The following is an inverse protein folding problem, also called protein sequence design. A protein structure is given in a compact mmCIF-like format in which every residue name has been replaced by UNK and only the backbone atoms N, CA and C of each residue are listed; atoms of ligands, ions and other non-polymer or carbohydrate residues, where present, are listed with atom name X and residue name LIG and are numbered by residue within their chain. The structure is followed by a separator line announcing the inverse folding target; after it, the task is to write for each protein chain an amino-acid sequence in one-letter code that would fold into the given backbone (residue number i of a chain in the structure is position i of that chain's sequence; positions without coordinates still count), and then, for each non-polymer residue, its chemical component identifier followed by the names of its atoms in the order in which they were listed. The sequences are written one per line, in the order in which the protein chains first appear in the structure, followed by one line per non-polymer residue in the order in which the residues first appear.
data_IF_758621679359
#
_entry.id   IF_758621679359
#
_cell.length_a   1.000
_cell.length_b   1.000
_cell.length_c   1.000
_cell.angle_alpha   90.00
_cell.angle_beta   90.00
_cell.angle_gamma   90.00
#
_symmetry.space_group_name_H-M   'P 1'
#
loop_
_entity.id
_entity.type
_entity.pdbx_description
1 polymer ?
#
# COMPACT_ATOMS: atom_id res chain seq x y z
N UNK A 1 3.59 -10.48 10.20
CA UNK A 1 3.01 -10.69 9.24
C UNK A 1 4.59 -11.07 8.36
N UNK A 2 5.64 -10.42 8.80
CA UNK A 2 6.60 -10.95 8.37
C UNK A 2 7.89 -12.11 9.13
N UNK A 3 7.24 -12.40 10.19
CA UNK A 3 7.48 -13.36 10.82
C UNK A 3 6.68 -14.80 10.33
N UNK A 4 5.68 -14.52 10.17
CA UNK A 4 4.87 -15.95 9.48
C UNK A 4 5.30 -15.98 8.33
N UNK A 5 5.88 -15.47 7.29
CA UNK A 5 6.68 -15.93 5.77
C UNK A 5 7.89 -16.31 6.43
N UNK A 6 8.65 -15.79 7.08
CA UNK A 6 10.05 -16.15 7.63
C UNK A 6 10.22 -17.44 8.63
N UNK A 7 9.45 -17.56 9.40
CA UNK A 7 9.54 -18.89 10.01
C UNK A 7 8.33 -19.98 9.65
N UNK A 8 7.34 -19.77 8.74
CA UNK A 8 6.33 -20.48 8.22
C UNK A 8 6.23 -20.57 6.71
N UNK A 9 4.96 -19.58 5.99
CA UNK A 9 4.89 -19.93 4.55
C UNK A 9 5.26 -20.23 3.43
N UNK A 10 7.01 -20.04 4.21
CA UNK A 10 8.07 -19.98 2.77
C UNK A 10 8.42 -21.14 3.23
N UNK A 11 8.20 -22.16 4.07
CA UNK A 11 8.48 -23.65 3.97
C UNK A 11 7.18 -24.63 3.75
N UNK A 12 6.35 -24.13 3.00
CA UNK A 12 5.00 -25.21 2.56
C UNK A 12 5.67 -26.01 1.62
N UNK A 13 5.00 -27.12 1.45
CA UNK A 13 5.30 -28.07 0.54
C UNK A 13 4.34 -27.94 -0.90
N UNK A 14 4.28 -28.23 -2.18
CA UNK A 14 3.90 -28.28 -2.75
C UNK A 14 2.24 -29.06 -2.70
N UNK A 15 2.32 -29.34 -1.83
CA UNK A 15 0.70 -30.08 -1.45
C UNK A 15 0.08 -29.41 -0.82
N UNK A 16 0.79 -28.51 0.18
CA UNK A 16 0.27 -27.33 1.42
C UNK A 16 -0.53 -26.61 0.33
N UNK A 17 0.17 -25.97 -1.05
CA UNK A 17 -0.26 -24.90 -1.64
C UNK A 17 -0.76 -25.65 -2.60
N UNK A 18 -1.14 -26.48 -3.44
CA UNK A 18 -2.07 -27.38 -3.61
C UNK A 18 -3.74 -27.00 -2.85
N UNK A 19 -3.71 -27.44 -1.88
CA UNK A 19 -4.44 -27.40 -0.79
C UNK A 19 -4.88 -25.81 -0.35
N UNK A 20 -4.50 -24.89 0.02
CA UNK A 20 -5.03 -23.79 0.19
C UNK A 20 -5.36 -23.02 -1.53
N UNK A 21 -4.57 -23.28 -2.56
CA UNK A 21 -5.04 -23.17 -4.00
C UNK A 21 -6.52 -23.50 -4.17
N UNK A 22 -6.67 -24.88 -4.12
CA UNK A 22 -8.46 -25.43 -3.88
C UNK A 22 -9.16 -24.61 -3.19
N UNK A 23 -8.74 -24.52 -1.80
CA UNK A 23 -9.91 -24.04 -0.87
C UNK A 23 -9.85 -22.35 -1.27
N UNK A 24 -9.40 -21.76 -1.90
CA UNK A 24 -9.48 -20.18 -2.50
C UNK A 24 -10.63 -20.37 -3.22
N UNK A 25 -10.04 -21.14 -4.14
CA UNK A 25 -11.08 -21.32 -5.30
C UNK A 25 -12.32 -21.95 -5.59
N UNK A 26 -12.77 -22.99 -4.14
CA UNK A 26 -13.82 -23.17 -3.80
C UNK A 26 -14.85 -22.57 -3.31
N UNK A 27 -14.49 -21.14 -2.80
CA UNK A 27 -14.59 -19.71 -2.21
C UNK A 27 -15.97 -19.01 -2.99
N UNK A 28 -17.28 -18.74 -3.04
CA UNK A 28 -17.66 -17.47 -3.98
C UNK A 28 -16.72 -16.63 -3.92
N UNK A 29 -17.41 -16.40 -5.23
CA UNK A 29 -16.56 -14.50 -5.60
C UNK A 29 -17.30 -13.69 -4.87
N UNK A 30 -16.42 -12.70 -4.51
CA UNK A 30 -17.00 -11.82 -3.47
C UNK A 30 -16.81 -10.74 -4.34
N UNK A 31 -17.81 -9.67 -4.22
CA UNK A 31 -18.32 -8.08 -5.15
C UNK A 31 -16.97 -6.99 -4.63
N UNK A 32 -16.02 -6.93 -5.67
CA UNK A 32 -14.99 -5.90 -5.09
C UNK A 32 -15.52 -4.76 -4.58
N UNK A 33 -15.44 -4.54 -3.46
CA UNK A 33 -15.14 -2.78 -3.19
C UNK A 33 -14.53 -1.62 -3.32
N UNK A 34 -13.74 -2.04 -4.10
CA UNK A 34 -12.70 -1.24 -4.46
C UNK A 34 -12.24 -1.49 -6.24
N UNK A 35 -12.12 -0.42 -7.07
CA UNK A 35 -11.41 -0.61 -8.46
C UNK A 35 -10.12 -0.16 -8.51
N UNK A 36 -9.72 -0.57 -9.87
CA UNK A 36 -8.13 -0.28 -10.20
C UNK A 36 -8.48 -0.10 -11.84
N UNK A 37 -8.61 1.31 -12.41
CA UNK A 37 -8.78 1.69 -13.77
C UNK A 37 -7.73 2.28 -14.17
N UNK A 38 -6.24 1.61 -14.99
CA UNK A 38 -4.92 2.35 -14.80
C UNK A 38 -5.55 2.77 -16.31
N UNK A 39 -5.87 2.80 -17.18
CA UNK A 39 -5.82 3.16 -18.59
C UNK A 39 -7.13 4.31 -18.88
N UNK A 40 -7.84 4.53 -17.38
CA UNK A 40 -8.60 5.95 -17.72
C UNK A 40 -7.95 7.05 -17.98
N UNK A 41 -8.75 8.16 -19.15
CA UNK A 41 -7.63 9.46 -19.15
C UNK A 41 -7.53 10.12 -17.75
N UNK A 42 -8.36 9.96 -16.53
CA UNK A 42 -8.18 10.70 -15.59
C UNK A 42 -6.95 10.24 -15.04
N UNK A 43 -6.89 8.97 -15.32
CA UNK A 43 -5.01 8.59 -14.32
C UNK A 43 -4.28 8.67 -15.21
N UNK A 44 -4.25 8.93 -16.58
CA UNK A 44 -2.80 8.96 -17.44
C UNK A 44 -2.66 10.74 -17.06
N UNK A 45 -4.12 11.28 -16.66
CA UNK A 45 -3.65 12.77 -16.86
C UNK A 45 -3.19 13.40 -15.53
N UNK A 46 -3.61 12.68 -14.35
CA UNK A 46 -3.37 13.10 -12.72
C UNK A 46 -1.61 12.62 -12.94
N UNK A 47 -1.14 11.73 -13.28
CA UNK A 47 0.21 11.32 -13.67
C UNK A 47 1.32 12.19 -14.00
N UNK A 48 0.68 12.79 -15.38
CA UNK A 48 1.24 13.79 -16.03
C UNK A 48 1.39 15.32 -15.34
N UNK A 49 0.06 15.76 -14.64
CA UNK A 49 -0.15 16.69 -13.32
C UNK A 49 0.78 16.36 -12.44
N UNK A 50 1.22 15.78 -11.69
CA UNK A 50 1.73 15.18 -10.74
C UNK A 50 3.66 15.45 -11.15
N UNK A 51 3.79 14.92 -12.29
CA UNK A 51 5.32 14.82 -13.10
C UNK A 51 5.61 16.60 -12.89
N UNK A 52 4.98 17.54 -13.79
CA UNK A 52 4.87 18.79 -13.80
C UNK A 52 4.56 19.35 -12.54
N UNK A 53 4.18 18.98 -11.60
CA UNK A 53 4.34 19.91 -10.50
C UNK A 53 2.57 20.94 -10.20
N UNK A 54 1.81 20.58 -11.52
CA UNK A 54 0.79 21.42 -11.16
C UNK A 54 -0.87 20.32 -10.54
N UNK A 55 0.02 19.60 -9.72
CA UNK A 55 -1.19 18.70 -8.95
C UNK A 55 -1.28 19.58 -7.37
N UNK A 56 -2.89 20.10 -7.36
CA UNK A 56 -2.65 20.74 -5.82
C UNK A 56 -3.84 20.13 -5.10
N UNK A 57 -3.13 19.08 -5.22
CA UNK A 57 -4.04 18.04 -3.95
C UNK A 57 -3.88 18.13 -2.53
N UNK A 58 -4.37 18.04 -1.69
CA UNK A 58 -4.09 17.45 -0.48
C UNK A 58 -3.51 16.20 -0.85
N UNK A 59 -2.20 15.58 0.17
CA UNK A 59 -1.13 15.12 -0.32
C UNK A 59 -0.09 14.35 -0.77
N UNK A 60 -0.21 15.15 -2.74
CA UNK A 60 0.49 15.13 -3.33
C UNK A 60 1.88 15.59 -3.32
N UNK A 61 1.92 16.74 -2.30
CA UNK A 61 3.29 17.15 -2.37
C UNK A 61 3.83 16.54 -0.84
N UNK A 62 3.33 15.84 0.12
CA UNK A 62 3.56 14.62 0.55
C UNK A 62 4.26 13.80 0.18
N UNK A 63 3.00 13.06 -1.06
CA UNK A 63 4.00 12.20 -1.02
C UNK A 63 5.04 12.30 -2.24
N UNK A 64 5.44 13.35 -2.94
CA UNK A 64 6.87 13.80 -3.62
C UNK A 64 8.26 13.65 -2.53
N UNK A 65 7.57 14.40 -1.67
CA UNK A 65 8.92 14.74 -0.54
C UNK A 65 8.86 13.09 -0.32
N UNK A 66 8.57 12.21 0.30
CA UNK A 66 8.44 11.12 1.66
C UNK A 66 8.04 9.96 0.92
N UNK A 67 7.62 9.96 -0.44
CA UNK A 67 6.85 8.35 -1.30
C UNK A 67 7.87 7.80 -2.38
N UNK A 68 7.53 8.87 -3.13
CA UNK A 68 8.12 8.94 -4.36
C UNK A 68 9.37 8.46 -4.92
N UNK A 69 10.47 8.66 -3.71
CA UNK A 69 11.86 8.21 -4.02
C UNK A 69 12.00 6.77 -3.96
N UNK A 70 10.97 6.27 -3.70
CA UNK A 70 10.92 4.44 -3.76
C UNK A 70 9.87 4.25 -4.60
N UNK A 71 8.19 4.66 -4.29
CA UNK A 71 7.29 4.19 -4.68
C UNK A 71 7.39 4.55 -6.33
N UNK A 72 8.11 5.96 -6.65
CA UNK A 72 7.54 6.35 -8.29
C UNK A 72 6.69 7.06 -8.62
N UNK A 73 6.95 8.20 -9.21
CA UNK A 73 5.52 9.28 -9.46
C UNK A 73 4.46 8.13 -9.82
N UNK A 74 4.88 7.46 -10.91
CA UNK A 74 3.84 6.27 -11.30
C UNK A 74 3.07 5.51 -10.30
N UNK A 75 3.67 5.45 -9.13
CA UNK A 75 3.25 4.81 -8.08
C UNK A 75 3.44 3.36 -8.26
N UNK A 76 4.69 2.57 -9.40
CA UNK A 76 5.30 1.39 -9.80
C UNK A 76 5.83 0.94 -8.82
N UNK A 77 6.40 1.72 -8.03
CA UNK A 77 8.08 1.19 -7.27
C UNK A 77 8.77 0.48 -8.04
N UNK A 78 9.69 -0.41 -7.50
CA UNK A 78 10.39 -1.42 -8.56
C UNK A 78 10.54 -2.45 -8.35
N UNK A 79 9.86 -3.43 -9.24
CA UNK A 79 9.86 -4.89 -9.45
C UNK A 79 10.89 -5.72 -8.52
N UNK A 80 10.57 -6.27 -7.39
CA UNK A 80 11.54 -7.05 -6.50
C UNK A 80 12.35 -6.16 -5.66
N UNK A 81 11.74 -5.34 -5.30
CA UNK A 81 12.95 -3.96 -4.26
C UNK A 81 11.10 -3.25 -3.66
N UNK A 82 11.14 -2.33 -4.26
CA UNK A 82 9.94 -1.55 -4.03
C UNK A 82 8.50 -1.75 -4.16
N UNK A 83 7.22 -2.17 -3.12
CA UNK A 83 5.80 -2.38 -3.94
C UNK A 83 5.06 -1.46 -4.71
N UNK A 84 4.66 -1.79 -5.87
CA UNK A 84 3.54 -0.98 -5.99
C UNK A 84 2.51 -0.53 -5.44
N UNK A 85 2.51 0.94 -5.48
CA UNK A 85 1.02 1.30 -5.26
C UNK A 85 -0.23 1.68 -5.98
N UNK A 86 0.04 1.56 -6.98
CA UNK A 86 -0.65 1.38 -8.20
C UNK A 86 -1.90 0.00 -8.06
N UNK A 87 -2.68 -0.01 -7.90
CA UNK A 87 -3.53 -1.09 -8.14
C UNK A 87 -3.31 -2.12 -7.00
N UNK A 88 -2.81 -1.98 -5.77
CA UNK A 88 -1.82 -2.36 -4.76
C UNK A 88 -3.34 -3.14 -3.98
N UNK A 89 -3.45 -4.49 -3.75
CA UNK A 89 -4.56 -4.98 -2.66
C UNK A 89 -4.61 -4.26 -1.44
N UNK A 90 -3.31 -4.08 -0.68
CA UNK A 90 -3.43 -3.24 0.67
C UNK A 90 -3.42 -1.80 0.24
N UNK A 91 -3.42 -1.16 -0.76
CA UNK A 91 -3.99 0.04 -0.58
C UNK A 91 -5.52 0.28 -1.21
N UNK A 92 -5.63 -0.56 -1.57
CA UNK A 92 -7.61 -0.56 -2.23
C UNK A 92 -8.75 -1.45 -1.35
N UNK A 93 -7.87 -2.08 -0.33
CA UNK A 93 -8.58 -2.95 0.86
C UNK A 93 -9.23 -1.54 1.49
N UNK A 94 -10.89 -2.07 1.99
CA UNK A 94 -12.04 -1.32 2.33
C UNK A 94 -11.32 -1.22 3.83
N UNK A 95 -11.04 -2.42 4.99
CA UNK A 95 -10.02 -1.80 5.66
C UNK A 95 -8.77 -1.32 5.75
N UNK A 96 -8.30 0.09 6.18
CA UNK A 96 -7.44 0.86 6.27
C UNK A 96 -6.36 0.23 7.36
N UNK A 97 -6.53 -0.36 8.51
CA UNK A 97 -5.57 -0.61 9.27
C UNK A 97 -4.07 -1.08 9.27
N UNK A 98 -4.12 -2.19 7.80
CA UNK A 98 -2.53 -2.52 7.51
C UNK A 98 -1.93 -1.20 6.99
N UNK A 99 -2.48 -0.47 5.89
CA UNK A 99 -2.26 0.53 5.14
C UNK A 99 -1.49 1.56 6.13
N UNK A 100 -2.73 1.86 7.15
CA UNK A 100 -2.19 2.97 7.94
C UNK A 100 -1.17 2.49 8.43
N UNK A 101 -0.83 1.27 9.67
CA UNK A 101 0.02 1.14 10.27
C UNK A 101 1.68 0.74 9.91
N UNK A 102 1.30 0.55 8.20
CA UNK A 102 3.05 0.79 7.19
C UNK A 102 3.37 2.44 7.39
N UNK A 103 2.65 3.24 6.80
CA UNK A 103 3.08 4.59 6.84
C UNK A 103 3.29 5.29 8.72
N UNK A 104 2.84 4.65 9.63
CA UNK A 104 3.19 5.50 10.89
C UNK A 104 4.48 4.42 11.81
N UNK A 105 4.38 2.89 11.42
CA UNK A 105 5.62 2.56 12.32
C UNK A 105 6.37 1.89 10.95
N UNK A 106 5.84 2.27 9.55
CA UNK A 106 6.84 1.61 8.76
C UNK A 106 7.23 -0.32 8.31
N UNK A 107 7.74 -0.53 8.46
CA UNK A 107 7.90 -1.84 7.66
C UNK A 107 9.31 -2.44 7.05
N UNK A 108 8.80 -4.05 6.51
CA UNK A 108 10.07 -4.30 5.92
C UNK A 108 9.84 -5.38 5.43
N UNK A 109 10.23 -6.00 4.07
CA UNK A 109 9.38 -7.55 3.11
C UNK A 109 10.24 -8.19 4.15
N UNK A 110 10.15 -9.56 4.31
CA UNK A 110 10.09 -10.82 5.00
C UNK A 110 11.62 -11.36 3.89
N UNK A 111 12.53 -11.55 5.01
CA UNK A 111 13.63 -12.46 3.90
C UNK A 111 13.33 -13.90 3.65
N UNK A 112 13.64 -14.33 2.54
CA UNK A 112 13.04 -15.68 1.90
C UNK A 112 14.66 -16.51 1.79
N UNK A 113 14.25 -17.48 1.35
CA UNK A 113 15.34 -18.44 1.00
C UNK A 113 16.00 -18.21 -0.82
N UNK A 114 14.77 -17.88 -1.43
CA UNK A 114 14.72 -17.49 -2.99
C UNK A 114 14.51 -16.40 -3.48
N UNK A 115 14.39 -15.47 -2.27
CA UNK A 115 13.60 -14.12 -1.98
C UNK A 115 14.42 -12.70 -2.64
N UNK A 116 14.08 -11.81 -3.08
CA UNK A 116 15.02 -11.04 -3.17
C UNK A 116 15.43 -10.16 -1.95
N UNK A 117 16.43 -9.26 -1.65
CA UNK A 117 16.67 -8.87 -0.50
C UNK A 117 15.51 -7.76 0.17
N UNK A 118 15.48 -8.06 0.99
CA UNK A 118 14.70 -7.20 2.50
C UNK A 118 14.68 -5.57 2.40
N UNK A 119 13.79 -4.99 1.79
CA UNK A 119 13.92 -3.35 1.50
C UNK A 119 13.47 -2.74 2.90
N UNK A 120 13.64 -2.17 3.69
CA UNK A 120 12.73 -1.51 4.67
C UNK A 120 12.21 -0.17 4.34
N UNK A 121 11.06 0.01 4.51
CA UNK A 121 9.96 1.05 4.91
C UNK A 121 10.03 1.92 5.87
N UNK A 122 10.62 2.96 5.83
CA UNK A 122 10.76 3.93 7.15
C UNK A 122 9.60 4.31 8.03
N UNK A 123 9.48 4.58 8.89
CA UNK A 123 8.56 5.26 9.93
C UNK A 123 8.28 6.89 9.71
N UNK A 124 6.79 6.81 9.18
CA UNK A 124 6.70 7.85 9.40
C UNK A 124 5.90 8.69 10.56
N UNK A 125 5.54 7.78 11.39
CA UNK A 125 4.15 8.36 12.74
C UNK A 125 5.44 9.53 13.08
N UNK A 126 6.69 9.56 13.55
CA UNK A 126 7.12 10.67 13.93
C UNK A 126 7.71 11.69 13.61
N UNK A 127 7.17 11.77 12.11
CA UNK A 127 7.58 13.24 10.94
C UNK A 127 6.20 13.82 10.66
N UNK A 128 5.08 13.04 10.24
CA UNK A 128 3.95 13.55 9.81
C UNK A 128 2.97 13.26 10.63
N UNK A 129 2.01 14.06 10.81
CA UNK A 129 0.93 14.17 11.50
C UNK A 129 -0.49 13.46 11.21
N UNK A 130 -1.15 13.35 11.69
CA UNK A 130 -2.45 12.22 11.32
C UNK A 130 -3.10 12.66 10.36
N UNK A 131 -3.28 13.80 9.99
CA UNK A 131 -3.99 14.53 8.96
C UNK A 131 -2.90 14.28 7.79
N UNK A 132 -1.75 14.61 8.28
CA UNK A 132 -0.86 14.40 6.61
C UNK A 132 -0.82 13.06 6.48
N UNK A 133 -0.94 12.11 7.13
CA UNK A 133 -1.18 10.94 7.02
C UNK A 133 -1.92 10.62 6.11
N UNK A 134 -3.48 11.28 6.78
CA UNK A 134 -5.06 10.51 6.17
C UNK A 134 -4.57 11.38 4.30
N UNK A 135 -4.21 12.63 4.39
CA UNK A 135 -4.03 13.15 2.99
C UNK A 135 -2.94 12.36 2.02
N UNK A 136 -2.27 12.10 2.38
CA UNK A 136 -0.83 11.47 1.51
C UNK A 136 -1.66 9.40 1.21
N UNK A 137 -2.26 9.01 1.99
CA UNK A 137 -2.89 7.72 2.30
C UNK A 137 -3.96 7.85 0.96
N UNK A 138 -5.15 9.24 1.58
CA UNK A 138 -6.22 9.13 0.24
C UNK A 138 -5.61 9.39 -0.92
N UNK A 139 -4.66 10.32 -1.44
CA UNK A 139 -3.83 10.91 -2.25
C UNK A 139 -3.80 9.39 -2.76
N UNK A 140 -2.86 8.49 -2.64
CA UNK A 140 -2.12 7.34 -2.84
C UNK A 140 -3.34 6.09 -3.30
N UNK A 141 -4.70 6.39 -2.77
CA UNK A 141 -5.78 5.69 -2.67
C UNK A 141 -7.00 6.43 -4.03
N UNK A 142 -6.60 7.23 -4.24
CA UNK A 142 -7.03 7.93 -5.70
C UNK A 142 -6.02 8.61 -6.51
N UNK A 143 -5.05 7.37 -7.15
CA UNK A 143 -4.37 8.00 -7.97
C UNK A 143 -4.08 6.71 -9.04
N UNK A 144 -3.33 7.25 -10.25
CA UNK A 144 -2.75 6.02 -10.81
C UNK A 144 -4.40 4.70 -11.52
N UNK A 145 -5.65 5.75 -11.14
CA UNK A 145 -6.25 4.82 -11.43
C UNK A 145 -7.31 3.85 -10.08
N UNK A 146 -6.72 3.93 -9.41
CA UNK A 146 -7.05 3.83 -8.07
C UNK A 146 -8.08 3.99 -7.63
N UNK A 147 -9.20 3.19 -7.35
CA UNK A 147 -10.96 4.06 -6.34
C UNK A 147 -11.23 3.03 -5.56
N UNK A 148 -10.49 3.82 -4.16
CA UNK A 148 -10.44 3.28 -2.77
C UNK A 148 -11.31 4.68 -1.97
N UNK A 149 -12.05 3.75 -0.76
CA UNK A 149 -12.65 4.84 -0.28
C UNK A 149 -11.63 5.99 0.50
N UNK A 150 -11.40 7.35 0.84
CA UNK A 150 -10.34 7.85 1.58
C UNK A 150 -9.98 7.46 2.93
N UNK A 151 -8.50 7.84 3.06
CA UNK A 151 -8.37 7.66 4.95
C UNK A 151 -8.22 9.06 5.73
N UNK A 152 -9.31 8.75 6.80
CA UNK A 152 -9.32 9.97 7.69
C UNK A 152 -8.65 10.14 8.48
N UNK A 153 -8.00 11.73 9.02
CA UNK A 153 -7.39 12.18 10.18
C UNK A 153 -7.80 10.99 11.68
N UNK A 154 -9.19 10.79 11.83
CA UNK A 154 -9.57 9.85 12.72
C UNK A 154 -9.15 8.13 12.46
N UNK A 155 -8.99 7.92 11.49
CA UNK A 155 -8.31 6.35 11.67
C UNK A 155 -6.94 6.25 11.53
N UNK A 156 -6.29 7.61 11.60
CA UNK A 156 -5.20 7.68 11.55
C UNK A 156 -4.51 7.55 13.54
N UNK A 157 -5.35 8.36 14.20
CA UNK A 157 -5.35 8.87 15.21
C UNK A 157 -5.73 7.55 16.24
N UNK A 158 -6.89 6.87 15.64
CA UNK A 158 -7.32 5.60 16.71
C UNK A 158 -6.28 4.62 16.50
N UNK A 159 -5.90 4.40 15.55
CA UNK A 159 -4.80 3.42 15.35
C UNK A 159 -3.57 3.93 15.93
N UNK A 160 -3.10 5.12 15.79
CA UNK A 160 -1.99 5.45 16.85
C UNK A 160 -1.95 4.91 18.03
N UNK A 161 -3.53 5.56 18.81
CA UNK A 161 -3.78 5.17 20.66
C UNK A 161 -3.58 3.65 20.75
N UNK A 162 -3.57 2.77 19.47
CA UNK A 162 -3.92 1.31 19.16
C UNK A 162 -2.49 0.75 19.24
N UNK A 163 -1.93 1.27 18.80
CA UNK A 163 -0.31 0.49 18.66
C UNK A 163 0.53 1.10 20.11
N UNK A 164 0.14 1.96 20.64
CA UNK A 164 1.31 2.27 22.04
C UNK A 164 0.52 2.20 22.94
N UNK A 165 0.15 0.91 22.96
CA UNK A 165 -0.34 0.19 24.17
C UNK A 165 0.28 -1.05 24.40
#
# INVERSE_FOLDING_TARGET
MVQVVEDSTQYMTDGDLAAIARYLKDLPAQKPASAYAPRSSVARMSVQALRTGAMERPGAGIFLSFCAKCHGVEGMGKPNKYPRLAGNPTVLAPEVTSLVRLVVEGGRAPHTEGGPQPEKMPAFGPKLTSEEIAHVLTFVRSMWGNEAAPVTSRDVASLRESIHK
#
